data_IF_710227535544
#
_entry.id   IF_710227535544
#
_cell.length_a   1.000
_cell.length_b   1.000
_cell.length_c   1.000
_cell.angle_alpha   90.00
_cell.angle_beta   90.00
_cell.angle_gamma   90.00
#
_symmetry.space_group_name_H-M   'P 1'
#
loop_
_entity.id
_entity.type
_entity.pdbx_description
1 polymer ?
#
# COMPACT_ATOMS: atom_id res chain seq x y z
N UNK A 1 -25.99 -3.38 -21.52
CA UNK A 1 -24.44 -3.76 -21.16
C UNK A 1 -23.92 -3.02 -20.23
N UNK A 2 -22.86 -3.34 -19.00
CA UNK A 2 -22.76 -2.33 -19.06
C UNK A 2 -21.14 -2.83 -18.90
N UNK A 3 -20.33 -2.10 -19.45
CA UNK A 3 -19.16 -2.63 -19.86
C UNK A 3 -18.80 -2.18 -17.93
N UNK A 4 -18.36 -2.76 -17.39
CA UNK A 4 -17.56 -2.59 -16.13
C UNK A 4 -15.86 -2.75 -16.29
N UNK A 5 -15.61 -1.34 -16.25
CA UNK A 5 -14.63 -1.15 -16.12
C UNK A 5 -13.73 -1.89 -14.86
N UNK A 6 -12.89 -2.64 -15.36
CA UNK A 6 -12.31 -3.98 -14.50
C UNK A 6 -11.02 -3.49 -14.11
N UNK A 7 -10.19 -2.29 -14.04
CA UNK A 7 -9.18 -2.15 -14.58
C UNK A 7 -8.48 -1.95 -12.80
N UNK A 8 -9.38 -1.89 -11.61
CA UNK A 8 -9.19 -1.58 -10.21
C UNK A 8 -8.76 -2.91 -9.54
N UNK A 9 -7.97 -2.96 -8.93
CA UNK A 9 -7.72 -4.70 -7.74
C UNK A 9 -8.82 -4.83 -7.14
N UNK A 10 -9.16 -5.72 -6.89
CA UNK A 10 -10.34 -6.39 -5.95
C UNK A 10 -10.25 -7.13 -4.97
N UNK A 11 -8.90 -7.57 -5.09
CA UNK A 11 -8.18 -8.10 -3.70
C UNK A 11 -6.92 -7.29 -3.33
N UNK A 12 -6.22 -8.02 -2.63
CA UNK A 12 -4.67 -7.57 -2.31
C UNK A 12 -3.95 -8.51 -2.88
N UNK A 13 -4.22 -10.24 -3.44
CA UNK A 13 -3.53 -10.47 -4.06
C UNK A 13 -3.01 -10.31 -5.13
N UNK A 14 -4.13 -9.56 -6.12
CA UNK A 14 -3.31 -8.78 -7.34
C UNK A 14 -2.54 -7.09 -7.00
N UNK A 15 -1.64 -7.60 -6.46
CA UNK A 15 -1.05 -6.65 -5.75
C UNK A 15 0.36 -6.99 -5.42
N UNK A 16 1.59 -6.65 -5.89
CA UNK A 16 3.21 -6.94 -5.21
C UNK A 16 3.33 -7.21 -4.29
N UNK A 17 4.00 -8.16 -3.52
CA UNK A 17 4.43 -7.94 -1.95
C UNK A 17 4.54 -6.77 -1.99
N UNK A 18 5.81 -5.74 -2.96
CA UNK A 18 6.43 -4.38 -2.24
C UNK A 18 4.99 -3.82 -2.45
N UNK A 19 3.94 -3.46 -2.61
CA UNK A 19 2.56 -2.96 -3.31
C UNK A 19 2.01 -2.97 -2.06
N UNK A 20 1.89 -4.20 -1.69
CA UNK A 20 1.13 -4.55 0.01
C UNK A 20 1.81 -4.21 1.12
N UNK A 21 3.45 -4.06 1.15
CA UNK A 21 4.33 -3.44 2.30
C UNK A 21 4.14 -2.14 2.43
N UNK A 22 4.05 -1.42 1.12
CA UNK A 22 3.98 0.07 1.00
C UNK A 22 2.33 0.39 1.80
N UNK A 23 1.39 -0.16 1.44
CA UNK A 23 -0.05 0.04 1.62
C UNK A 23 0.28 -0.18 3.38
N UNK A 24 0.88 -0.97 3.80
CA UNK A 24 1.47 -1.37 5.68
C UNK A 24 1.88 -0.20 5.77
N UNK A 25 3.31 0.26 5.37
CA UNK A 25 4.16 1.28 6.21
C UNK A 25 3.12 2.48 5.95
N UNK A 26 1.89 2.50 4.94
CA UNK A 26 1.26 3.81 4.67
C UNK A 26 0.23 3.91 5.53
N UNK A 27 -0.39 2.97 6.26
CA UNK A 27 -0.97 2.45 7.11
C UNK A 27 -0.61 3.18 8.41
N UNK A 28 0.44 2.91 8.76
CA UNK A 28 1.26 3.27 9.89
C UNK A 28 1.34 4.72 10.25
N UNK A 29 2.41 5.52 9.18
CA UNK A 29 2.62 6.42 9.37
C UNK A 29 1.43 7.55 8.74
N UNK A 30 0.75 7.45 8.33
CA UNK A 30 -0.43 8.32 7.83
C UNK A 30 -0.40 8.89 6.59
N UNK A 31 -0.56 10.12 6.49
CA UNK A 31 -0.63 11.46 5.92
C UNK A 31 0.89 11.13 5.69
N UNK A 32 1.84 11.34 5.02
CA UNK A 32 3.19 10.97 5.03
C UNK A 32 3.90 11.33 3.67
N UNK A 33 4.85 12.50 3.25
CA UNK A 33 5.99 12.58 2.33
C UNK A 33 6.12 11.24 1.48
N UNK A 34 6.50 10.90 0.58
CA UNK A 34 7.26 10.09 -0.01
C UNK A 34 8.77 9.60 0.37
N UNK A 35 9.46 10.74 0.97
CA UNK A 35 10.36 10.50 1.74
C UNK A 35 10.31 9.89 3.28
N UNK A 36 9.77 10.28 3.75
CA UNK A 36 9.75 9.25 5.11
C UNK A 36 8.51 8.12 5.06
N UNK A 37 8.41 7.95 3.73
CA UNK A 37 7.59 6.47 3.26
C UNK A 37 9.10 5.85 2.67
N UNK A 38 9.92 6.25 2.18
CA UNK A 38 11.41 5.57 1.85
C UNK A 38 12.21 5.49 2.92
N UNK A 39 12.19 6.28 3.68
CA UNK A 39 12.70 5.55 5.17
C UNK A 39 12.10 4.85 5.84
N UNK A 40 10.98 4.25 6.29
CA UNK A 40 10.49 3.54 6.63
C UNK A 40 10.41 1.93 6.19
N UNK A 41 10.38 2.07 4.61
CA UNK A 41 10.11 0.80 3.95
C UNK A 41 11.40 0.65 4.23
N UNK A 42 12.59 1.10 3.66
CA UNK A 42 14.06 0.86 3.79
C UNK A 42 14.28 0.20 4.87
N UNK A 43 13.75 0.74 6.00
CA UNK A 43 14.04 0.44 7.56
C UNK A 43 13.48 -1.38 7.21
N UNK A 44 12.39 -1.19 7.22
CA UNK A 44 11.64 -2.87 7.28
C UNK A 44 12.55 -3.84 6.37
N UNK A 45 12.65 -3.35 4.89
CA UNK A 45 13.37 -4.04 4.35
C UNK A 45 15.25 -4.82 4.76
N UNK A 46 15.78 -3.61 5.69
CA UNK A 46 16.88 -3.51 6.14
C UNK A 46 17.93 -3.23 4.88
N UNK A 47 17.47 -2.38 3.75
CA UNK A 47 17.97 -1.95 2.64
C UNK A 47 17.43 -0.41 1.98
N UNK A 48 18.57 0.02 1.27
CA UNK A 48 17.96 1.30 0.24
C UNK A 48 17.33 0.76 -0.44
N UNK A 49 16.35 1.87 -0.65
CA UNK A 49 15.21 1.33 -1.57
C UNK A 49 15.56 2.80 -2.86
N UNK A 50 15.77 2.29 -3.95
CA UNK A 50 16.19 2.62 -4.85
C UNK A 50 14.54 3.46 -5.06
N UNK A 51 14.59 5.56 -5.57
CA UNK A 51 13.52 5.81 -6.11
C UNK A 51 12.93 5.20 -6.82
N UNK A 52 13.26 4.79 -8.00
CA UNK A 52 12.45 3.92 -9.49
C UNK A 52 12.23 3.00 -9.32
N UNK A 53 12.37 2.53 -7.63
CA UNK A 53 11.16 1.38 -7.58
C UNK A 53 9.97 2.20 -6.69
N UNK A 54 10.45 2.79 -5.91
CA UNK A 54 9.22 3.57 -4.65
C UNK A 54 7.95 4.30 -5.66
N UNK A 55 8.71 5.43 -6.51
CA UNK A 55 7.31 5.76 -7.06
C UNK A 55 6.67 5.49 -7.71
N UNK A 56 7.06 4.58 -8.86
CA UNK A 56 6.15 3.44 -9.59
C UNK A 56 5.16 3.26 -8.75
N UNK A 57 5.44 2.84 -7.97
CA UNK A 57 4.14 1.88 -7.27
C UNK A 57 3.54 2.38 -6.39
N UNK A 58 4.12 3.73 -6.10
CA UNK A 58 3.22 5.03 -5.23
C UNK A 58 1.95 5.31 -6.28
N UNK A 59 2.61 5.68 -7.43
CA UNK A 59 1.89 6.32 -8.56
C UNK A 59 0.54 5.35 -8.84
N UNK A 60 1.34 4.26 -9.08
CA UNK A 60 -0.04 2.96 -9.88
C UNK A 60 -1.03 2.65 -8.38
N UNK A 61 -0.41 2.64 -6.72
CA UNK A 61 -1.61 2.55 -6.03
C UNK A 61 -2.48 3.51 -5.85
N UNK A 62 -1.80 5.31 -6.09
CA UNK A 62 -2.82 6.31 -6.50
C UNK A 62 -3.96 6.15 -7.71
N UNK A 63 -3.55 5.43 -8.64
CA UNK A 63 -4.14 4.94 -9.77
C UNK A 63 -4.89 4.20 -9.98
N UNK A 64 -4.76 2.98 -8.85
CA UNK A 64 -5.86 2.17 -8.37
C UNK A 64 -6.53 2.61 -7.19
N UNK A 65 -6.58 3.96 -7.27
CA UNK A 65 -7.77 4.41 -5.94
C UNK A 65 -7.14 3.74 -4.35
N UNK A 66 -6.10 2.99 -3.94
CA UNK A 66 -5.73 2.82 -2.74
C UNK A 66 -4.93 3.50 -1.87
N UNK A 67 -4.56 4.58 -2.56
CA UNK A 67 -3.59 6.02 -1.60
C UNK A 67 -3.88 6.98 -2.31
N UNK A 68 -4.60 8.08 -1.37
CA UNK A 68 -4.70 9.26 -2.43
C UNK A 68 -3.63 10.13 -1.84
N UNK A 69 -3.01 11.09 -3.13
CA UNK A 69 -1.64 11.64 -3.47
C UNK A 69 -2.22 13.46 -3.06
N UNK A 70 -1.70 13.61 -1.66
CA UNK A 70 -1.98 14.99 -1.56
C UNK A 70 -0.47 15.86 -1.96
N UNK A 71 -1.16 17.20 -2.24
CA UNK A 71 0.22 18.59 -2.25
C UNK A 71 0.62 19.00 -0.81
N UNK A 72 1.56 19.26 -0.52
CA UNK A 72 1.89 20.21 0.89
C UNK A 72 2.35 21.08 0.35
N UNK A 73 3.24 21.12 -0.94
CA UNK A 73 3.57 22.32 -1.58
C UNK A 73 4.08 21.89 -2.98
N UNK A 74 4.57 22.78 -4.24
CA UNK A 74 4.78 22.72 -5.40
C UNK A 74 5.75 21.61 -5.90
N UNK A 75 6.43 20.95 -4.86
CA UNK A 75 7.70 19.63 -5.00
C UNK A 75 7.11 18.99 -4.11
N UNK A 76 6.46 19.00 -3.13
CA UNK A 76 6.02 17.80 -1.81
C UNK A 76 5.00 17.33 -1.89
N UNK A 77 4.86 16.19 -1.96
CA UNK A 77 3.50 15.47 -2.14
C UNK A 77 3.21 14.49 -0.96
N UNK A 78 2.24 14.90 -0.18
CA UNK A 78 1.85 13.18 0.81
C UNK A 78 1.31 12.31 0.59
N UNK A 79 0.89 11.16 1.05
CA UNK A 79 0.28 10.17 0.60
C UNK A 79 -0.57 9.18 1.59
N UNK A 80 -1.59 9.11 1.36
CA UNK A 80 -2.33 8.74 2.40
C UNK A 80 -3.27 6.95 2.42
N UNK A 81 -3.84 6.43 2.78
CA UNK A 81 -4.67 5.18 2.21
C UNK A 81 -5.85 6.04 1.86
N UNK A 82 -6.88 5.30 1.34
CA UNK A 82 -7.87 5.63 0.86
C UNK A 82 -8.58 4.62 1.58
N UNK A 83 -9.75 4.93 2.05
CA UNK A 83 -11.13 4.16 2.85
C UNK A 83 -11.34 3.03 1.81
N UNK A 84 -11.00 2.85 0.05
CA UNK A 84 -10.84 1.25 -0.27
C UNK A 84 -9.60 0.88 -0.10
N UNK A 85 -8.25 1.59 -0.19
CA UNK A 85 -6.96 1.01 0.33
C UNK A 85 -7.04 0.39 1.55
N UNK A 86 -7.96 1.03 2.86
CA UNK A 86 -8.28 0.41 4.73
C UNK A 86 -8.79 -0.98 4.74
N UNK A 87 -9.92 -1.28 3.57
CA UNK A 87 -10.55 -1.81 3.13
C UNK A 87 -10.09 -3.20 2.71
N UNK A 88 -9.16 -3.15 1.28
CA UNK A 88 -8.49 -4.04 1.46
C UNK A 88 -7.27 -4.46 1.94
N UNK A 89 -6.86 -3.83 2.86
CA UNK A 89 -5.58 -4.12 3.96
C UNK A 89 -6.54 -5.43 4.85
N UNK A 90 -7.53 -4.63 5.93
CA UNK A 90 -8.43 -5.52 6.39
C UNK A 90 -9.12 -6.58 5.77
N UNK A 91 -9.52 -6.49 5.09
CA UNK A 91 -9.65 -8.03 4.31
C UNK A 91 -8.43 -8.87 3.90
N UNK A 92 -7.22 -8.49 3.56
CA UNK A 92 -5.99 -9.53 3.94
C UNK A 92 -5.82 -9.38 4.83
N UNK A 93 -5.70 -8.90 6.10
CA UNK A 93 -5.84 -9.37 7.17
C UNK A 93 -6.32 -10.65 7.89
N UNK A 94 -7.52 -9.77 7.75
CA UNK A 94 -8.86 -11.18 7.94
C UNK A 94 -8.49 -12.73 7.48
N UNK A 95 -7.92 -12.70 6.12
CA UNK A 95 -7.63 -13.87 5.12
C UNK A 95 -6.58 -14.72 5.61
N UNK A 96 -5.32 -13.71 6.46
CA UNK A 96 -4.01 -14.02 6.62
C UNK A 96 -4.11 -15.28 7.64
N UNK A 97 -4.76 -14.06 8.84
CA UNK A 97 -5.38 -14.88 10.35
C UNK A 97 -5.89 -16.12 10.11
N UNK A 98 -7.21 -16.00 9.47
CA UNK A 98 -7.28 -17.62 8.73
C UNK A 98 -6.79 -18.29 7.97
N UNK A 99 -5.90 -18.19 7.56
CA UNK A 99 -4.89 -19.13 7.29
C UNK A 99 -3.53 -19.23 8.31
N UNK A 100 -3.38 -18.42 9.02
CA UNK A 100 -1.79 -18.68 9.88
C UNK A 100 -2.88 -18.93 11.70
N UNK A 101 -2.94 -20.12 11.94
CA UNK A 101 -3.24 -20.07 12.93
C UNK A 101 -1.74 -20.59 14.27
N UNK A 102 -1.69 -19.73 14.91
CA UNK A 102 -0.35 -19.39 15.60
C UNK A 102 -0.57 -20.32 16.25
N UNK A 103 -1.59 -20.87 17.16
CA UNK A 103 -1.79 -21.82 18.38
C UNK A 103 -2.24 -23.19 17.76
N UNK A 104 -1.59 -23.52 16.48
CA UNK A 104 -1.42 -25.19 16.08
C UNK A 104 0.15 -25.61 16.44
N UNK A 105 0.04 -26.08 17.87
CA UNK A 105 0.77 -26.90 18.45
C UNK A 105 0.46 -28.58 18.22
N UNK A 106 1.47 -28.90 17.36
CA UNK A 106 0.85 -30.39 17.34
C UNK A 106 1.52 -30.81 18.71
#
# INVERSE_FOLDING_TARGET
MATTDRSAPQNASELTAFQRDLLFIIADVGPEKGLGIKDEIAEYYAKEINHGRLYPNLNTLVEMGLVEKGSIDRRTNSYELTTRGTQLLTDRLEWQANQFDVDREE
#
